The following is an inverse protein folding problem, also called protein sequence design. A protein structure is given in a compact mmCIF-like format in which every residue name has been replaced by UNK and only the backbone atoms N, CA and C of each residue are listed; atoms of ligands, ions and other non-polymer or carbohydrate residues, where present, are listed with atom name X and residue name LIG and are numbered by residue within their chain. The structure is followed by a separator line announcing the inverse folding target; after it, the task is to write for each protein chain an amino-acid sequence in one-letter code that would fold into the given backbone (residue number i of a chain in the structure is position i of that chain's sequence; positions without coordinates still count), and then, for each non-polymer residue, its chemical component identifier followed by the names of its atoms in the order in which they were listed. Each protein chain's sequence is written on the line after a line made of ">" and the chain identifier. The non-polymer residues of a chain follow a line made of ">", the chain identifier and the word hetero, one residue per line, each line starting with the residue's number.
data_IF_620898752858
#
_entry.id   IF_620898752858
#
_cell.length_a   1.000
_cell.length_b   1.000
_cell.length_c   1.000
_cell.angle_alpha   90.00
_cell.angle_beta   90.00
_cell.angle_gamma   90.00
#
_symmetry.space_group_name_H-M   'P 1'
#
loop_
_entity.id
_entity.type
_entity.pdbx_description
1 polymer ?
#
# COMPACT_ATOMS: atom_id res chain seq x y z
N UNK A 1 52.05 4.24 -9.51
CA UNK A 1 51.32 3.92 -10.57
C UNK A 1 50.86 2.10 -10.27
N UNK A 2 51.84 1.27 -9.61
CA UNK A 2 51.67 0.62 -8.62
C UNK A 2 50.13 0.62 -7.68
N UNK A 3 50.56 1.10 -6.69
CA UNK A 3 49.39 1.43 -5.63
C UNK A 3 47.77 1.59 -6.42
N UNK A 4 47.26 2.15 -7.19
CA UNK A 4 45.89 2.12 -8.07
C UNK A 4 45.99 1.02 -8.52
N UNK A 5 46.55 -0.66 -9.06
CA UNK A 5 46.99 -1.35 -8.99
C UNK A 5 46.61 -2.38 -8.48
N UNK A 6 47.17 -2.11 -7.24
CA UNK A 6 47.47 -3.00 -6.04
C UNK A 6 46.11 -3.12 -5.16
N UNK A 7 45.40 -1.97 -5.33
CA UNK A 7 44.15 -1.44 -4.62
C UNK A 7 42.96 -1.57 -5.49
N UNK A 8 42.79 -1.62 -6.41
CA UNK A 8 41.65 -1.28 -7.60
C UNK A 8 40.26 -1.91 -7.04
N UNK A 9 40.18 -3.34 -6.05
CA UNK A 9 39.33 -3.69 -5.56
C UNK A 9 38.61 -2.81 -4.18
N UNK A 10 39.67 -2.05 -3.67
CA UNK A 10 38.87 -0.94 -2.57
C UNK A 10 38.07 0.05 -3.58
N UNK A 11 38.47 0.49 -4.47
CA UNK A 11 37.73 0.84 -5.59
C UNK A 11 35.93 0.67 -5.89
N UNK A 12 36.19 -0.41 -6.38
CA UNK A 12 35.01 -1.38 -6.08
C UNK A 12 34.49 -1.73 -5.64
N UNK A 13 34.99 -2.14 -4.07
CA UNK A 13 33.72 -1.52 -3.17
C UNK A 13 33.35 -0.39 -2.79
N UNK A 14 34.42 0.38 -3.36
CA UNK A 14 33.93 1.76 -2.86
C UNK A 14 32.49 2.61 -3.53
N UNK A 15 32.85 1.54 -4.94
CA UNK A 15 31.37 2.32 -5.43
C UNK A 15 29.94 0.59 -5.64
N UNK A 16 30.52 -0.25 -4.99
CA UNK A 16 28.99 -0.72 -4.67
C UNK A 16 28.64 -0.41 -3.49
N UNK A 17 29.46 -0.13 -2.52
CA UNK A 17 28.89 0.81 -1.26
C UNK A 17 28.09 2.22 -1.44
N UNK A 18 28.90 2.87 -2.91
CA UNK A 18 28.39 4.75 -3.10
C UNK A 18 26.68 3.82 -4.02
N UNK A 19 26.53 2.90 -4.85
CA UNK A 19 26.29 1.87 -5.33
C UNK A 19 24.38 2.00 -4.78
N UNK A 20 24.68 1.23 -3.40
CA UNK A 20 23.66 0.54 -2.36
C UNK A 20 23.30 1.99 -1.67
N UNK A 21 23.90 2.67 -1.49
CA UNK A 21 23.86 3.99 -0.65
C UNK A 21 22.70 4.50 -1.34
N UNK A 22 23.03 4.74 -2.72
CA UNK A 22 22.15 5.86 -3.54
C UNK A 22 20.79 5.16 -3.85
N UNK A 23 20.71 3.59 -4.45
CA UNK A 23 19.34 3.14 -4.05
C UNK A 23 18.77 2.75 -2.50
N UNK A 24 19.24 2.75 -1.56
CA UNK A 24 18.55 3.23 -0.37
C UNK A 24 18.15 4.51 -0.10
N UNK A 25 19.10 5.42 -0.68
CA UNK A 25 18.60 7.05 -0.78
C UNK A 25 17.25 6.91 -1.60
N UNK A 26 16.90 6.47 -2.80
CA UNK A 26 16.29 6.45 -3.72
C UNK A 26 14.98 6.23 -2.84
N UNK A 27 15.10 4.73 -2.88
CA UNK A 27 14.05 4.29 -2.26
C UNK A 27 13.10 5.10 -0.78
N UNK A 28 14.28 5.44 -0.37
CA UNK A 28 13.45 6.64 1.61
C UNK A 28 13.15 7.69 0.29
N UNK A 29 13.46 8.22 -0.48
CA UNK A 29 12.97 9.18 -1.12
C UNK A 29 11.27 9.08 -1.37
N UNK A 30 11.50 7.80 -2.07
CA UNK A 30 9.77 7.61 -2.78
C UNK A 30 8.73 7.03 -2.01
N UNK A 31 9.06 7.18 -0.73
CA UNK A 31 8.00 6.31 0.19
C UNK A 31 7.21 7.69 0.29
N UNK A 32 5.81 6.93 0.51
CA UNK A 32 4.66 8.44 0.58
C UNK A 32 4.48 8.85 1.95
N UNK A 33 4.51 10.18 2.36
CA UNK A 33 4.36 10.92 3.43
C UNK A 33 3.23 10.24 4.36
N UNK A 34 3.28 9.96 5.40
CA UNK A 34 2.20 9.92 6.70
C UNK A 34 1.18 10.47 6.33
N UNK A 35 0.68 11.58 5.88
CA UNK A 35 0.09 12.21 5.83
C UNK A 35 -0.82 11.77 4.35
N UNK A 36 -0.24 11.70 3.43
CA UNK A 36 -0.54 10.78 2.11
C UNK A 36 -1.13 9.10 2.33
N UNK A 37 -0.73 8.33 3.37
CA UNK A 37 -1.06 7.70 4.12
C UNK A 37 -2.25 7.23 4.75
N UNK A 38 -2.29 8.58 5.49
CA UNK A 38 -3.23 8.04 6.25
C UNK A 38 -4.38 9.06 5.27
N UNK A 39 -4.93 9.44 4.05
CA UNK A 39 -5.95 9.73 3.12
C UNK A 39 -5.67 8.38 2.33
N UNK A 40 -4.78 7.69 1.72
CA UNK A 40 -4.74 6.64 1.45
C UNK A 40 -5.62 5.44 1.87
N UNK A 41 -5.36 5.11 3.50
CA UNK A 41 -6.38 4.45 4.06
C UNK A 41 -7.64 4.80 4.49
N UNK A 42 -8.03 6.28 3.88
CA UNK A 42 -9.49 6.20 4.47
C UNK A 42 -10.23 6.21 3.44
N UNK A 43 -9.52 6.52 2.24
CA UNK A 43 -9.94 6.31 0.73
C UNK A 43 -10.28 4.47 0.75
N UNK A 44 -9.29 3.96 1.19
CA UNK A 44 -9.31 2.71 1.36
C UNK A 44 -10.62 2.04 2.04
N UNK A 45 -10.57 2.52 3.15
CA UNK A 45 -12.01 2.76 3.61
C UNK A 45 -13.29 2.35 2.88
N UNK A 46 -12.79 3.22 2.09
CA UNK A 46 -14.30 3.47 0.96
C UNK A 46 -14.19 2.55 0.11
N UNK A 47 -13.18 2.08 -0.60
CA UNK A 47 -13.30 1.07 -1.44
C UNK A 47 -13.47 -0.51 -1.03
N UNK A 48 -13.05 -0.91 0.51
CA UNK A 48 -13.40 -2.04 1.22
C UNK A 48 -14.96 -2.10 1.20
N UNK A 49 -15.65 -0.99 1.73
CA UNK A 49 -16.97 -1.02 1.58
C UNK A 49 -18.02 -1.33 0.10
N UNK A 50 -17.30 -0.76 -1.13
CA UNK A 50 -17.34 -0.78 -2.27
C UNK A 50 -17.53 -1.88 -2.97
N UNK A 51 -16.15 -2.61 -2.37
CA UNK A 51 -16.04 -4.54 -2.58
C UNK A 51 -16.99 -4.94 -1.66
N UNK A 52 -17.27 -4.94 -0.82
CA UNK A 52 -17.95 -5.62 -0.05
C UNK A 52 -19.68 -5.96 -0.78
N UNK A 53 -19.71 -4.21 -0.74
CA UNK A 53 -21.47 -4.13 -1.74
C UNK A 53 -21.48 -5.01 -3.03
N UNK A 54 -20.64 -5.25 -3.35
CA UNK A 54 -19.84 -5.52 -5.48
C UNK A 54 -20.24 -7.10 -5.32
N UNK A 55 -19.74 -8.02 -4.79
CA UNK A 55 -19.27 -8.94 -4.24
C UNK A 55 -19.46 -9.90 -2.98
N UNK A 56 -20.17 -9.60 -1.75
CA UNK A 56 -20.81 -9.77 -1.24
C UNK A 56 -20.34 -10.50 0.27
N UNK A 57 -20.51 -11.35 1.02
CA UNK A 57 -19.68 -12.05 2.57
C UNK A 57 -19.15 -13.40 1.20
N UNK A 58 -17.60 -13.48 2.36
CA UNK A 58 -16.74 -15.08 2.13
C UNK A 58 -16.24 -14.97 0.89
N UNK A 59 -15.89 -13.76 -0.27
CA UNK A 59 -15.40 -13.75 -0.96
C UNK A 59 -13.55 -12.48 -0.96
N UNK A 60 -13.36 -12.87 0.31
CA UNK A 60 -12.08 -12.18 0.42
C UNK A 60 -11.27 -11.55 -0.42
N UNK A 61 -10.47 -12.88 -1.03
CA UNK A 61 -9.64 -12.90 -2.05
C UNK A 61 -9.82 -11.76 -2.86
N UNK A 62 -11.25 -12.37 -3.81
CA UNK A 62 -11.85 -11.64 -4.80
C UNK A 62 -11.97 -9.95 -4.57
N UNK A 63 -12.36 -9.60 -3.31
CA UNK A 63 -12.43 -8.04 -2.83
C UNK A 63 -10.96 -7.96 -2.89
N UNK A 64 -10.06 -8.15 -1.77
CA UNK A 64 -8.56 -8.03 -1.87
C UNK A 64 -8.37 -7.28 -3.57
N UNK A 65 -7.94 -8.57 -4.25
CA UNK A 65 -7.55 -7.75 -5.53
C UNK A 65 -8.78 -7.12 -6.18
N UNK A 66 -10.02 -6.68 -6.65
CA UNK A 66 -10.49 -5.48 -6.45
C UNK A 66 -10.00 -4.70 -6.11
N UNK A 67 -9.69 -4.34 -4.81
CA UNK A 67 -9.29 -3.60 -3.75
C UNK A 67 -7.73 -2.84 -4.62
N UNK A 68 -7.27 -3.61 -4.84
CA UNK A 68 -6.16 -3.60 -5.40
C UNK A 68 -5.76 -3.00 -6.92
N UNK A 69 -7.04 -2.84 -7.78
CA UNK A 69 -7.05 -3.17 -8.88
C UNK A 69 -7.09 -1.54 -8.82
N UNK A 70 -8.46 -1.26 -7.94
CA UNK A 70 -8.63 0.30 -7.90
C UNK A 70 -7.62 0.97 -7.19
N UNK A 71 -7.25 0.62 -6.35
CA UNK A 71 -5.47 1.30 -5.45
C UNK A 71 -4.51 1.57 -7.03
N UNK A 72 -4.60 0.82 -7.71
CA UNK A 72 -2.92 0.37 -8.67
C UNK A 72 -4.05 2.20 -9.54
N UNK A 73 -5.18 1.97 -9.70
CA UNK A 73 -5.57 3.03 -10.81
C UNK A 73 -5.72 4.61 -10.29
N UNK A 74 -6.51 4.57 -8.97
CA UNK A 74 -6.22 5.90 -7.95
C UNK A 74 -5.05 6.35 -7.95
N UNK A 75 -3.91 5.71 -7.37
CA UNK A 75 -2.91 5.86 -6.72
C UNK A 75 -1.53 5.38 -7.68
N UNK A 76 -1.15 5.60 -8.83
CA UNK A 76 -0.37 4.83 -9.62
C UNK A 76 1.22 4.97 -9.58
N UNK A 77 1.38 6.67 -8.69
CA UNK A 77 2.80 6.42 -8.34
C UNK A 77 3.05 5.85 -7.12
N UNK A 78 1.94 5.90 -5.98
CA UNK A 78 2.11 4.80 -4.61
C UNK A 78 2.46 3.46 -4.97
N UNK A 79 1.92 2.71 -6.27
CA UNK A 79 1.65 1.69 -6.67
C UNK A 79 3.00 1.50 -7.09
N UNK A 80 3.58 2.08 -7.38
CA UNK A 80 5.38 1.79 -7.91
C UNK A 80 6.20 1.55 -6.34
N UNK A 81 6.36 2.27 -5.63
CA UNK A 81 6.86 2.17 -4.17
C UNK A 81 6.52 1.45 -3.41
N UNK A 82 5.13 1.15 -3.27
CA UNK A 82 4.98 0.44 -1.88
C UNK A 82 4.39 -1.28 -2.48
N UNK A 83 4.96 -2.24 -1.44
CA UNK A 83 4.48 -3.50 -1.99
C UNK A 83 3.30 -3.66 -1.64
N UNK A 84 3.17 -5.16 -2.11
CA UNK A 84 1.28 -5.47 -2.35
C UNK A 84 1.48 -6.44 -0.74
N UNK A 85 2.58 -6.64 0.49
CA UNK A 85 2.37 -6.71 1.60
C UNK A 85 1.88 -5.51 2.83
N UNK A 86 2.63 -4.50 2.41
CA UNK A 86 2.54 -2.95 3.10
C UNK A 86 1.02 -2.44 2.30
N UNK A 87 0.60 -2.57 1.48
CA UNK A 87 -0.86 -2.43 0.62
C UNK A 87 -2.28 -3.45 1.76
N UNK A 88 -1.32 -4.83 1.80
CA UNK A 88 -2.98 -5.44 2.50
C UNK A 88 -2.38 -5.03 3.79
N UNK A 89 -1.51 -4.63 4.56
CA UNK A 89 -1.68 -4.17 5.88
C UNK A 89 -2.56 -2.97 6.02
N UNK A 90 -2.57 -2.07 4.97
CA UNK A 90 -3.69 -0.58 5.08
C UNK A 90 -5.05 -1.12 5.00
N UNK A 91 -4.87 -1.95 4.22
CA UNK A 91 -6.22 -2.44 3.50
C UNK A 91 -6.92 -3.63 5.23
N UNK A 92 -6.23 -4.13 6.24
CA UNK A 92 -6.58 -4.54 6.81
C UNK A 92 -7.33 -3.47 7.99
N UNK A 93 -5.90 -2.44 8.14
CA UNK A 93 -6.45 -1.19 9.20
C UNK A 93 -7.55 -0.75 8.33
N UNK A 94 -8.17 -0.50 7.71
CA UNK A 94 -9.40 -0.21 6.45
C UNK A 94 -10.94 -1.06 6.80
N UNK A 95 -10.31 -2.51 6.99
CA UNK A 95 -11.32 -3.72 7.37
C UNK A 95 -11.76 -3.28 8.96
N UNK A 96 -10.80 -2.98 10.14
CA UNK A 96 -10.78 -2.89 11.29
C UNK A 96 -11.25 -1.52 11.53
N UNK A 97 -11.25 -0.03 11.04
CA UNK A 97 -11.92 1.06 10.72
C UNK A 97 -13.47 0.46 10.22
N UNK A 98 -13.68 0.01 9.53
CA UNK A 98 -15.17 -0.40 8.56
C UNK A 98 -15.69 -1.28 9.67
N UNK A 99 -15.16 -2.09 10.60
CA UNK A 99 -16.01 -3.43 11.50
C UNK A 99 -16.51 -1.96 12.69
N UNK A 100 -15.33 -0.74 13.07
CA UNK A 100 -15.52 -0.06 14.15
C UNK A 100 -17.25 0.48 14.01
N UNK A 101 -17.00 1.13 12.82
CA UNK A 101 -18.20 1.80 12.70
C UNK A 101 -19.41 1.61 12.42
N UNK A 102 -19.23 -0.02 11.67
CA UNK A 102 -20.60 -0.93 11.71
C UNK A 102 -21.12 -1.23 13.15
N UNK A 103 -20.20 -1.53 14.09
CA UNK A 103 -21.13 -1.38 15.47
C UNK A 103 -20.98 -0.49 15.97
N UNK A 104 -20.70 0.92 15.50
CA UNK A 104 -21.07 1.91 16.45
C UNK A 104 -22.43 2.27 15.51
N UNK A 105 -22.67 2.08 14.39
CA UNK A 105 -23.81 3.02 13.52
C UNK A 105 -24.45 2.10 13.03
N UNK A 106 -25.59 1.18 12.90
CA UNK A 106 -26.79 0.72 12.02
C UNK A 106 -26.87 0.93 11.08
N UNK A 107 -27.09 2.14 10.21
CA UNK A 107 -27.56 2.79 9.04
C UNK A 107 -26.27 2.72 8.06
N UNK A 108 -25.08 2.37 8.98
CA UNK A 108 -24.18 2.20 7.55
C UNK A 108 -24.12 0.55 7.74
N UNK A 109 -24.56 -0.37 8.62
CA UNK A 109 -24.96 -1.74 8.06
C UNK A 109 -25.55 -1.50 7.06
N UNK A 110 -26.82 -1.00 6.99
CA UNK A 110 -27.55 -0.95 5.92
C UNK A 110 -27.01 -0.32 4.47
N UNK A 111 -26.39 0.63 4.25
CA UNK A 111 -25.38 0.51 3.28
C UNK A 111 -24.20 -0.60 2.72
N UNK A 112 -23.59 -1.00 3.53
CA UNK A 112 -22.57 -1.57 3.45
C UNK A 112 -23.37 -2.89 2.77
N UNK A 113 -24.65 -4.01 3.34
CA UNK A 113 -25.37 -4.99 3.09
C UNK A 113 -25.77 -4.88 1.93
N UNK A 114 -26.60 -3.73 1.48
CA UNK A 114 -26.95 -3.39 -0.12
C UNK A 114 -28.50 -4.02 -0.04
N UNK A 115 -29.34 -3.62 1.43
CA UNK A 115 -30.22 -4.01 1.65
C UNK A 115 -31.38 -3.01 0.28
N UNK A 116 -31.59 -4.07 -1.07
CA UNK A 116 -32.49 -3.21 -1.62
C UNK A 116 -33.78 -2.46 -1.00
N UNK A 117 -34.01 -1.15 -2.06
CA UNK A 117 -34.85 -0.08 -1.79
C UNK A 117 -35.74 -0.29 -3.03
#
# INVERSE_FOLDING_TARGET
>A
MTWLVENWVLFVVLLAIAGTAAVAVYKFAGLPSAKQVETIKEWLLYACIEAEKELGGGTGQLKLRYVYDLFITRFPAVAKVVSFEVFSDWVDTALDKMQALLEQNQAIREVVKGEDV
#
